data_IF_660628889079
#
_entry.id   IF_660628889079
#
_cell.length_a   1.000
_cell.length_b   1.000
_cell.length_c   1.000
_cell.angle_alpha   90.00
_cell.angle_beta   90.00
_cell.angle_gamma   90.00
#
_symmetry.space_group_name_H-M   'P 1'
#
loop_
_entity.id
_entity.type
_entity.pdbx_description
1 polymer ?
2 water ?
#
# COMPACT_ATOMS: atom_id res chain seq x y z
N UNK A 58 -12.12 -4.82 3.22
CA UNK A 58 -11.93 -5.44 1.87
C UNK A 58 -10.44 -5.62 1.54
N UNK A 59 -10.17 -6.32 0.43
CA UNK A 59 -8.81 -6.77 0.10
C UNK A 59 -7.90 -5.68 -0.47
N UNK A 60 -6.69 -5.60 0.07
CA UNK A 60 -5.62 -4.74 -0.45
C UNK A 60 -4.35 -5.58 -0.61
N UNK A 61 -3.79 -5.56 -1.82
CA UNK A 61 -2.56 -6.30 -2.12
C UNK A 61 -1.39 -5.35 -2.41
N UNK A 62 -0.18 -5.82 -2.12
CA UNK A 62 1.05 -5.08 -2.42
C UNK A 62 2.18 -6.05 -2.71
N UNK A 63 2.86 -5.86 -3.84
CA UNK A 63 3.96 -6.74 -4.22
C UNK A 63 5.17 -6.02 -4.83
N UNK A 64 6.36 -6.50 -4.47
CA UNK A 64 7.62 -5.98 -4.98
C UNK A 64 7.92 -6.50 -6.38
N UNK A 65 8.48 -5.63 -7.21
CA UNK A 65 8.98 -6.00 -8.53
C UNK A 65 10.35 -5.36 -8.76
N UNK A 66 11.16 -5.93 -9.68
CA UNK A 66 12.44 -5.30 -10.03
C UNK A 66 12.24 -3.87 -10.56
N UNK A 67 12.36 -2.90 -9.66
CA UNK A 67 12.14 -1.49 -10.00
C UNK A 67 11.41 -0.72 -8.91
N UNK A 68 10.52 -1.40 -8.20
CA UNK A 68 9.76 -0.77 -7.12
C UNK A 68 8.69 -1.65 -6.50
N UNK A 69 7.53 -1.06 -6.23
CA UNK A 69 6.42 -1.76 -5.57
C UNK A 69 5.05 -1.27 -6.07
N UNK A 70 4.11 -2.19 -6.18
CA UNK A 70 2.74 -1.88 -6.59
C UNK A 70 1.73 -2.24 -5.49
N UNK A 71 0.83 -1.31 -5.19
CA UNK A 71 -0.26 -1.56 -4.25
C UNK A 71 -1.61 -1.35 -4.93
N UNK A 72 -2.46 -2.37 -4.85
CA UNK A 72 -3.80 -2.31 -5.43
C UNK A 72 -4.86 -2.72 -4.41
N UNK A 73 -5.96 -1.98 -4.38
CA UNK A 73 -7.04 -2.25 -3.42
C UNK A 73 -8.42 -2.18 -4.03
N UNK A 74 -9.31 -3.04 -3.54
CA UNK A 74 -10.71 -3.06 -3.96
C UNK A 74 -11.42 -1.76 -3.60
N UNK A 75 -12.36 -1.37 -4.45
CA UNK A 75 -13.28 -0.27 -4.16
C UNK A 75 -14.68 -0.67 -4.64
N UNK A 76 -15.68 0.16 -4.30
CA UNK A 76 -17.05 -0.04 -4.79
C UNK A 76 -17.86 1.25 -4.67
N UNK A 85 -21.64 12.05 -3.12
CA UNK A 85 -20.25 11.97 -3.56
C UNK A 85 -19.32 11.45 -2.48
N UNK A 86 -19.59 10.23 -2.02
CA UNK A 86 -18.84 9.61 -0.93
C UNK A 86 -17.45 9.14 -1.36
N UNK A 87 -16.57 8.94 -0.38
CA UNK A 87 -15.25 8.34 -0.61
C UNK A 87 -15.42 6.86 -0.94
N UNK A 88 -14.68 6.39 -1.95
CA UNK A 88 -14.77 5.00 -2.40
C UNK A 88 -13.41 4.30 -2.46
N UNK A 89 -12.35 5.08 -2.68
CA UNK A 89 -10.99 4.55 -2.81
C UNK A 89 -10.41 4.19 -1.44
N UNK A 90 -9.48 3.24 -1.42
CA UNK A 90 -8.88 2.76 -0.17
C UNK A 90 -7.35 2.74 -0.19
N UNK A 91 -6.76 2.96 -1.37
CA UNK A 91 -5.31 3.09 -1.52
C UNK A 91 -4.97 4.52 -1.93
N UNK A 92 -4.12 5.17 -1.14
CA UNK A 92 -3.79 6.58 -1.35
C UNK A 92 -2.29 6.85 -1.25
N UNK A 93 -1.79 7.69 -2.16
CA UNK A 93 -0.42 8.18 -2.11
C UNK A 93 -0.28 9.19 -0.97
N UNK A 94 0.62 8.90 -0.03
CA UNK A 94 0.79 9.74 1.17
C UNK A 94 1.93 10.75 1.06
N UNK A 95 3.00 10.38 0.37
CA UNK A 95 4.05 11.32 -0.03
C UNK A 95 4.70 10.87 -1.34
N UNK A 96 5.75 11.57 -1.77
CA UNK A 96 6.42 11.28 -3.04
C UNK A 96 6.87 9.83 -3.24
N UNK A 97 6.98 9.08 -2.14
CA UNK A 97 7.48 7.70 -2.21
C UNK A 97 6.72 6.67 -1.35
N UNK A 98 5.56 7.04 -0.81
CA UNK A 98 4.75 6.11 -0.01
C UNK A 98 3.27 6.09 -0.40
N UNK A 99 2.62 4.97 -0.10
CA UNK A 99 1.18 4.80 -0.30
C UNK A 99 0.59 3.88 0.77
N UNK A 100 -0.53 4.30 1.36
CA UNK A 100 -1.20 3.52 2.40
C UNK A 100 -2.51 2.92 1.90
N UNK A 101 -2.73 1.65 2.23
CA UNK A 101 -3.95 0.94 1.87
C UNK A 101 -4.61 0.31 3.08
N UNK A 102 -5.75 0.86 3.48
CA UNK A 102 -6.47 0.39 4.66
C UNK A 102 -7.56 -0.62 4.33
N UNK A 103 -7.46 -1.79 4.96
CA UNK A 103 -8.52 -2.79 4.94
C UNK A 103 -9.64 -2.32 5.87
N UNK A 104 -10.70 -1.77 5.26
CA UNK A 104 -11.82 -1.20 6.00
C UNK A 104 -12.61 -0.26 5.10
N UNK A 105 -13.37 0.64 5.71
CA UNK A 105 -14.21 1.58 4.96
C UNK A 105 -13.38 2.69 4.32
N UNK A 106 -13.85 3.16 3.17
CA UNK A 106 -13.12 4.11 2.33
C UNK A 106 -12.89 5.47 2.99
N UNK A 107 -13.86 5.91 3.79
CA UNK A 107 -13.76 7.18 4.50
C UNK A 107 -12.75 7.12 5.65
N UNK A 108 -12.61 5.94 6.24
CA UNK A 108 -11.58 5.69 7.25
C UNK A 108 -10.20 5.62 6.58
N UNK A 109 -10.16 5.04 5.39
CA UNK A 109 -8.92 4.91 4.62
C UNK A 109 -8.36 6.25 4.16
N UNK A 110 -9.25 7.16 3.74
CA UNK A 110 -8.84 8.47 3.23
C UNK A 110 -8.42 9.44 4.34
N UNK A 111 -9.10 9.37 5.48
CA UNK A 111 -8.80 10.23 6.63
C UNK A 111 -7.50 9.82 7.32
N UNK A 112 -7.25 8.51 7.35
CA UNK A 112 -6.01 7.96 7.89
C UNK A 112 -4.82 8.34 7.00
N UNK A 113 -5.04 8.31 5.69
CA UNK A 113 -4.02 8.68 4.71
C UNK A 113 -3.69 10.17 4.76
N UNK A 114 -4.70 10.99 5.03
CA UNK A 114 -4.53 12.44 5.12
C UNK A 114 -3.71 12.83 6.35
N UNK A 115 -4.04 12.25 7.50
CA UNK A 115 -3.33 12.49 8.75
C UNK A 115 -1.86 12.05 8.67
N UNK A 116 -1.63 10.95 7.97
CA UNK A 116 -0.28 10.43 7.75
C UNK A 116 0.50 11.29 6.76
N UNK A 117 -0.21 11.83 5.76
CA UNK A 117 0.38 12.75 4.79
C UNK A 117 0.79 14.07 5.44
N UNK A 118 -0.01 14.53 6.40
CA UNK A 118 0.29 15.73 7.18
C UNK A 118 1.52 15.48 8.06
N UNK A 119 1.55 14.33 8.73
CA UNK A 119 2.65 13.94 9.62
C UNK A 119 4.00 13.92 8.91
N UNK A 120 4.04 13.34 7.71
CA UNK A 120 5.27 13.24 6.92
C UNK A 120 5.72 14.61 6.39
N UNK A 121 4.76 15.41 5.95
CA UNK A 121 5.04 16.74 5.40
C UNK A 121 5.42 17.75 6.48
N UNK A 122 4.78 17.65 7.64
CA UNK A 122 5.10 18.52 8.78
C UNK A 122 6.55 18.36 9.22
N UNK A 123 7.04 17.12 9.23
CA UNK A 123 8.42 16.82 9.58
C UNK A 123 9.40 17.42 8.57
N UNK A 124 9.12 17.23 7.28
CA UNK A 124 10.00 17.70 6.21
C UNK A 124 10.09 19.23 6.17
N UNK A 125 8.96 19.90 6.41
CA UNK A 125 8.91 21.36 6.43
C UNK A 125 9.62 21.95 7.65
N UNK A 126 9.62 21.20 8.75
CA UNK A 126 10.20 21.67 10.01
C UNK A 126 11.69 21.32 10.13
N UNK A 127 12.10 20.21 9.53
CA UNK A 127 13.48 19.74 9.62
C UNK A 127 14.30 20.04 8.36
N UNK A 128 13.62 20.30 7.25
CA UNK A 128 14.28 20.56 5.97
C UNK A 128 14.72 19.30 5.25
N UNK A 129 14.30 18.15 5.79
CA UNK A 129 14.67 16.84 5.26
C UNK A 129 13.55 15.84 5.58
N UNK A 130 13.17 14.99 4.60
CA UNK A 130 12.15 13.97 4.87
C UNK A 130 12.63 12.92 5.86
N UNK A 131 11.68 12.25 6.52
CA UNK A 131 11.98 11.12 7.38
C UNK A 131 12.60 10.00 6.56
N UNK A 132 13.55 9.28 7.17
CA UNK A 132 14.06 8.04 6.59
C UNK A 132 12.91 7.05 6.51
N UNK A 133 13.06 5.99 5.72
CA UNK A 133 11.97 5.02 5.58
C UNK A 133 11.60 4.36 6.91
N UNK A 134 12.59 4.17 7.78
CA UNK A 134 12.36 3.67 9.13
C UNK A 134 11.57 4.69 9.97
N UNK A 135 11.81 5.97 9.71
CA UNK A 135 11.07 7.06 10.35
C UNK A 135 9.62 7.11 9.89
N UNK A 136 9.41 6.83 8.60
CA UNK A 136 8.07 6.81 8.01
C UNK A 136 7.21 5.67 8.57
N UNK A 137 7.83 4.51 8.77
CA UNK A 137 7.15 3.35 9.37
C UNK A 137 6.74 3.66 10.81
N UNK A 138 7.67 4.25 11.57
CA UNK A 138 7.44 4.61 12.97
C UNK A 138 6.25 5.53 13.17
N UNK A 139 6.14 6.55 12.32
CA UNK A 139 5.05 7.53 12.41
C UNK A 139 3.69 6.91 12.06
N UNK A 140 3.72 5.89 11.20
CA UNK A 140 2.52 5.13 10.87
C UNK A 140 2.15 4.19 12.02
N UNK A 141 3.17 3.65 12.69
CA UNK A 141 2.99 2.75 13.82
C UNK A 141 2.39 3.44 15.04
N UNK A 142 2.79 4.70 15.26
CA UNK A 142 2.26 5.52 16.35
C UNK A 142 0.78 5.84 16.11
N UNK A 143 0.43 6.07 14.85
CA UNK A 143 -0.96 6.34 14.45
C UNK A 143 -1.88 5.14 14.68
N UNK A 144 -1.36 3.94 14.43
CA UNK A 144 -2.10 2.69 14.66
C UNK A 144 -2.25 2.45 16.17
N UNK A 145 -1.16 2.68 16.90
CA UNK A 145 -1.11 2.53 18.35
C UNK A 145 -2.15 3.40 19.06
N UNK A 146 -2.35 4.62 18.56
CA UNK A 146 -3.25 5.58 19.19
C UNK A 146 -4.56 5.84 18.46
N UNK A 147 -5.00 4.87 17.66
CA UNK A 147 -6.27 4.99 16.95
C UNK A 147 -7.44 4.55 17.83
N UNK A 148 -7.80 5.41 18.78
CA UNK A 148 -8.91 5.15 19.69
C UNK A 148 -10.27 5.36 19.04
N UNK A 149 -10.31 6.23 18.03
CA UNK A 149 -11.54 6.53 17.29
C UNK A 149 -12.07 5.31 16.54
N UNK A 150 -11.15 4.51 15.99
CA UNK A 150 -11.51 3.29 15.28
C UNK A 150 -11.85 2.15 16.24
N UNK A 151 -11.17 2.12 17.38
CA UNK A 151 -11.39 1.10 18.41
C UNK A 151 -12.74 1.27 19.10
N UNK A 152 -13.13 2.51 19.34
CA UNK A 152 -14.39 2.80 19.98
C UNK A 152 -15.60 2.53 19.09
N UNK A 153 -15.42 2.67 17.79
CA UNK A 153 -16.52 2.58 16.82
C UNK A 153 -16.56 1.21 16.14
N UNK A 154 -15.61 0.35 16.49
CA UNK A 154 -15.53 -1.01 15.95
C UNK A 154 -15.22 -1.06 14.47
N UNK A 155 -14.43 -0.09 14.01
CA UNK A 155 -14.08 0.02 12.59
C UNK A 155 -12.69 -0.52 12.32
N UNK A 156 -12.55 -1.26 11.22
CA UNK A 156 -11.27 -1.79 10.78
C UNK A 156 -10.42 -0.67 10.19
N UNK A 157 -9.22 -0.48 10.74
CA UNK A 157 -8.33 0.60 10.32
C UNK A 157 -6.86 0.19 10.30
N UNK A 158 -6.60 -1.08 9.99
CA UNK A 158 -5.23 -1.58 9.90
C UNK A 158 -4.64 -1.33 8.51
N UNK A 159 -3.60 -0.48 8.44
CA UNK A 159 -3.03 -0.10 7.15
C UNK A 159 -1.93 -1.04 6.66
N UNK A 160 -1.83 -1.16 5.34
CA UNK A 160 -0.68 -1.77 4.70
C UNK A 160 0.10 -0.66 4.02
N UNK A 161 1.42 -0.68 4.19
CA UNK A 161 2.27 0.38 3.66
C UNK A 161 3.10 -0.10 2.47
N UNK A 162 2.94 0.59 1.34
CA UNK A 162 3.81 0.41 0.19
C UNK A 162 4.73 1.62 0.10
N UNK A 163 6.04 1.37 0.05
CA UNK A 163 7.02 2.44 0.03
C UNK A 163 8.23 2.16 -0.83
N UNK A 164 8.93 3.23 -1.20
CA UNK A 164 10.17 3.12 -1.96
C UNK A 164 11.27 3.88 -1.22
N UNK A 165 12.26 3.13 -0.74
CA UNK A 165 13.39 3.73 -0.04
C UNK A 165 14.39 4.30 -1.04
N UNK A 166 14.41 5.62 -1.15
CA UNK A 166 15.30 6.32 -2.07
C UNK A 166 16.76 6.29 -1.58
N UNK A 167 16.95 5.91 -0.32
CA UNK A 167 18.28 5.82 0.28
C UNK A 167 18.90 4.43 0.16
N UNK A 168 18.11 3.47 -0.33
CA UNK A 168 18.60 2.11 -0.57
C UNK A 168 19.62 2.11 -1.71
N UNK A 169 20.72 1.38 -1.50
CA UNK A 169 21.82 1.32 -2.47
C UNK A 169 21.41 0.69 -3.80
N UNK A 170 20.49 -0.27 -3.74
CA UNK A 170 19.92 -0.87 -4.94
C UNK A 170 18.51 -0.34 -5.18
N UNK A 171 18.34 0.48 -6.24
CA UNK A 171 17.05 1.06 -6.62
C UNK A 171 16.04 0.02 -7.11
N UNK A 172 16.53 -1.09 -7.64
CA UNK A 172 15.68 -2.15 -8.19
C UNK A 172 14.92 -2.94 -7.12
N UNK A 173 15.55 -3.11 -5.96
CA UNK A 173 14.92 -3.80 -4.83
C UNK A 173 14.59 -2.83 -3.69
N UNK A 174 14.49 -1.54 -4.03
CA UNK A 174 14.22 -0.49 -3.05
C UNK A 174 12.76 -0.43 -2.61
N UNK A 175 11.90 -1.16 -3.31
CA UNK A 175 10.49 -1.28 -2.95
C UNK A 175 10.32 -1.93 -1.58
N UNK A 176 9.32 -1.48 -0.83
CA UNK A 176 9.11 -1.95 0.54
C UNK A 176 7.63 -2.17 0.84
N UNK A 177 7.35 -3.26 1.56
CA UNK A 177 6.00 -3.56 2.04
C UNK A 177 6.08 -3.77 3.55
N UNK A 178 5.29 -3.00 4.30
CA UNK A 178 5.29 -3.08 5.76
C UNK A 178 3.90 -3.43 6.30
N UNK A 179 3.84 -4.49 7.10
CA UNK A 179 2.60 -4.93 7.74
C UNK A 179 2.51 -4.39 9.17
N UNK A 180 1.29 -4.11 9.61
CA UNK A 180 1.04 -3.57 10.95
C UNK A 180 -0.04 -4.36 11.67
N UNK A 181 0.24 -4.75 12.92
CA UNK A 181 -0.77 -5.40 13.76
C UNK A 181 -1.61 -4.37 14.52
N UNK A 182 -2.61 -4.85 15.25
CA UNK A 182 -3.54 -3.99 15.99
C UNK A 182 -2.85 -3.10 17.03
N UNK A 183 -1.80 -3.64 17.66
CA UNK A 183 -1.08 -2.95 18.73
C UNK A 183 -0.12 -1.86 18.24
N UNK A 184 0.16 -1.85 16.94
CA UNK A 184 1.10 -0.89 16.36
C UNK A 184 2.45 -1.50 16.05
N UNK A 185 2.59 -2.80 16.33
CA UNK A 185 3.79 -3.55 15.97
C UNK A 185 3.86 -3.76 14.48
N UNK A 186 5.07 -3.73 13.93
CA UNK A 186 5.26 -3.78 12.48
C UNK A 186 6.39 -4.70 12.03
N UNK A 187 6.31 -5.12 10.77
CA UNK A 187 7.33 -5.96 10.15
C UNK A 187 7.43 -5.70 8.65
N UNK A 188 8.64 -5.45 8.18
CA UNK A 188 8.90 -5.26 6.75
C UNK A 188 8.86 -6.63 6.06
N UNK A 189 7.95 -6.76 5.08
CA UNK A 189 7.77 -8.00 4.34
C UNK A 189 9.01 -8.35 3.52
N UNK A 190 9.47 -9.59 3.68
CA UNK A 190 10.66 -10.06 2.98
C UNK A 190 10.34 -11.09 1.89
N UNK A 191 9.05 -11.43 1.76
CA UNK A 191 8.60 -12.39 0.75
C UNK A 191 8.33 -11.73 -0.60
N UNK A 192 8.13 -10.41 -0.59
CA UNK A 192 7.91 -9.65 -1.81
C UNK A 192 6.45 -9.43 -2.17
N UNK A 193 5.55 -9.87 -1.30
CA UNK A 193 4.11 -9.67 -1.47
C UNK A 193 3.36 -9.81 -0.14
N UNK A 194 2.27 -9.06 0.00
CA UNK A 194 1.43 -9.11 1.20
C UNK A 194 0.01 -8.65 0.90
N UNK A 195 -0.96 -9.32 1.51
CA UNK A 195 -2.37 -8.96 1.37
C UNK A 195 -3.07 -8.82 2.72
N UNK A 196 -3.89 -7.78 2.84
CA UNK A 196 -4.71 -7.55 4.03
C UNK A 196 -6.17 -7.34 3.64
N UNK A 197 -7.08 -7.71 4.54
CA UNK A 197 -8.51 -7.51 4.31
C UNK A 197 -9.33 -8.78 4.25
N UNK A 198 -10.49 -8.68 3.60
CA UNK A 198 -11.46 -9.77 3.52
C UNK A 198 -10.91 -11.04 2.87
N UNK A 199 -10.44 -10.92 1.64
CA UNK A 199 -9.92 -12.06 0.88
C UNK A 199 -8.41 -12.13 0.84
N UNK A 200 -7.77 -11.80 1.97
CA UNK A 200 -6.31 -11.78 2.08
C UNK A 200 -5.68 -13.16 1.89
N UNK A 201 -6.33 -14.19 2.43
CA UNK A 201 -5.85 -15.57 2.31
C UNK A 201 -5.86 -16.06 0.87
N UNK A 202 -6.92 -15.71 0.13
CA UNK A 202 -7.04 -16.06 -1.28
C UNK A 202 -6.05 -15.26 -2.14
N UNK A 203 -5.89 -13.98 -1.80
CA UNK A 203 -5.00 -13.09 -2.54
C UNK A 203 -3.52 -13.42 -2.34
N UNK A 204 -3.17 -13.88 -1.13
CA UNK A 204 -1.80 -14.27 -0.81
C UNK A 204 -1.39 -15.57 -1.51
N UNK A 205 -2.31 -16.54 -1.55
CA UNK A 205 -2.06 -17.82 -2.21
C UNK A 205 -1.96 -17.64 -3.73
N UNK A 206 -2.74 -16.71 -4.27
CA UNK A 206 -2.71 -16.38 -5.69
C UNK A 206 -1.39 -15.71 -6.07
N UNK A 207 -0.91 -14.81 -5.20
CA UNK A 207 0.36 -14.12 -5.41
C UNK A 207 1.56 -15.05 -5.28
N UNK A 208 1.44 -16.05 -4.40
CA UNK A 208 2.49 -17.05 -4.19
C UNK A 208 2.73 -17.88 -5.45
N UNK A 209 1.63 -18.26 -6.11
CA UNK A 209 1.68 -19.11 -7.30
C UNK A 209 2.08 -18.34 -8.56
N UNK A 210 1.87 -17.03 -8.55
CA UNK A 210 2.11 -16.19 -9.72
C UNK A 210 3.32 -15.26 -9.60
N UNK A 211 3.99 -15.28 -8.44
CA UNK A 211 5.08 -14.34 -8.16
C UNK A 211 6.31 -14.52 -9.05
N UNK A 212 6.54 -15.75 -9.51
CA UNK A 212 7.66 -16.06 -10.40
C UNK A 212 7.54 -15.37 -11.76
N UNK A 213 6.33 -14.92 -12.08
CA UNK A 213 6.04 -14.24 -13.35
C UNK A 213 6.24 -12.73 -13.27
N UNK A 214 6.48 -12.22 -12.06
CA UNK A 214 6.71 -10.80 -11.84
C UNK A 214 8.14 -10.43 -12.24
N UNK A 215 8.26 -9.70 -13.35
CA UNK A 215 9.56 -9.30 -13.89
C UNK A 215 9.73 -7.79 -13.94
N UNK A 216 8.61 -7.08 -14.07
CA UNK A 216 8.61 -5.61 -14.15
C UNK A 216 7.35 -5.00 -13.53
N UNK A 217 7.12 -3.72 -13.80
CA UNK A 217 5.97 -2.99 -13.27
C UNK A 217 4.63 -3.43 -13.83
N UNK A 218 4.61 -3.78 -15.11
CA UNK A 218 3.39 -4.21 -15.79
C UNK A 218 2.94 -5.60 -15.36
N UNK A 219 3.90 -6.52 -15.23
CA UNK A 219 3.62 -7.88 -14.76
C UNK A 219 3.27 -7.89 -13.28
N UNK A 220 3.89 -6.97 -12.53
CA UNK A 220 3.60 -6.79 -11.11
C UNK A 220 2.19 -6.27 -10.87
N UNK A 221 1.74 -5.38 -11.76
CA UNK A 221 0.38 -4.86 -11.73
C UNK A 221 -0.62 -5.92 -12.19
N UNK A 222 -0.21 -6.74 -13.15
CA UNK A 222 -1.05 -7.81 -13.69
C UNK A 222 -1.36 -8.88 -12.64
N UNK A 223 -0.33 -9.26 -11.88
CA UNK A 223 -0.47 -10.26 -10.81
C UNK A 223 -1.29 -9.70 -9.64
N UNK A 224 -1.08 -8.41 -9.33
CA UNK A 224 -1.81 -7.73 -8.26
C UNK A 224 -3.31 -7.65 -8.52
N UNK A 225 -3.68 -7.38 -9.78
CA UNK A 225 -5.08 -7.31 -10.20
C UNK A 225 -5.73 -8.70 -10.18
N UNK A 226 -5.00 -9.71 -10.65
CA UNK A 226 -5.48 -11.09 -10.66
C UNK A 226 -5.69 -11.64 -9.25
N UNK A 227 -4.81 -11.24 -8.33
CA UNK A 227 -4.92 -11.64 -6.92
C UNK A 227 -6.18 -11.09 -6.26
N UNK A 228 -6.59 -9.90 -6.69
CA UNK A 228 -7.81 -9.26 -6.17
C UNK A 228 -9.07 -9.90 -6.74
N UNK A 229 -9.01 -10.36 -7.99
CA UNK A 229 -10.11 -11.09 -8.61
C UNK A 229 -10.27 -12.47 -7.96
N UNK A 230 -9.14 -13.09 -7.61
CA UNK A 230 -9.13 -14.35 -6.88
C UNK A 230 -9.64 -14.17 -5.45
N UNK A 231 -9.58 -12.94 -4.96
CA UNK A 231 -10.13 -12.58 -3.65
C UNK A 231 -11.58 -12.11 -3.80
N UNK A 248 -13.98 -2.06 -10.78
CA UNK A 248 -12.54 -2.23 -10.90
C UNK A 248 -11.80 -1.68 -9.68
N UNK A 249 -10.68 -2.32 -9.29
CA UNK A 249 -9.86 -1.80 -8.19
C UNK A 249 -8.95 -0.65 -8.62
N UNK A 250 -8.49 0.14 -7.66
CA UNK A 250 -7.51 1.20 -7.90
C UNK A 250 -6.11 0.71 -7.56
N UNK A 251 -5.09 1.36 -8.12
CA UNK A 251 -3.70 0.94 -7.91
C UNK A 251 -2.69 2.09 -7.90
N UNK A 252 -1.57 1.87 -7.21
CA UNK A 252 -0.47 2.83 -7.13
C UNK A 252 0.88 2.15 -7.40
N UNK A 253 1.62 2.67 -8.38
CA UNK A 253 2.97 2.21 -8.70
C UNK A 253 4.00 3.16 -8.10
N UNK A 254 4.95 2.62 -7.35
CA UNK A 254 6.03 3.42 -6.77
C UNK A 254 7.40 2.88 -7.19
N UNK A 255 8.15 3.70 -7.93
CA UNK A 255 9.52 3.36 -8.32
C UNK A 255 10.50 4.49 -7.96
N UNK A 256 11.60 4.58 -8.70
CA UNK A 256 12.63 5.60 -8.47
C UNK A 256 12.16 7.01 -8.80
N UNK A 257 11.21 7.11 -9.73
CA UNK A 257 10.66 8.39 -10.17
C UNK A 257 9.54 8.91 -9.26
N UNK A 258 9.07 8.06 -8.35
CA UNK A 258 8.04 8.45 -7.39
C UNK A 258 6.76 7.64 -7.45
N UNK A 259 5.83 7.95 -6.55
CA UNK A 259 4.54 7.27 -6.48
C UNK A 259 3.55 7.88 -7.46
N UNK A 260 2.95 7.02 -8.29
CA UNK A 260 2.01 7.46 -9.32
C UNK A 260 0.72 6.62 -9.27
N UNK A 261 -0.42 7.31 -9.36
CA UNK A 261 -1.71 6.65 -9.48
C UNK A 261 -1.83 6.00 -10.86
N UNK A 262 -2.11 4.70 -10.88
CA UNK A 262 -2.31 3.96 -12.12
C UNK A 262 -3.61 4.42 -12.77
N UNK A 263 -3.55 4.85 -14.05
CA UNK A 263 -4.76 5.24 -14.77
C UNK A 263 -5.79 4.12 -14.77
N UNK A 264 -7.05 4.46 -14.49
CA UNK A 264 -8.12 3.48 -14.34
C UNK A 264 -8.41 2.71 -15.63
N UNK A 265 -8.01 3.28 -16.76
CA UNK A 265 -8.14 2.62 -18.06
C UNK A 265 -7.26 1.38 -18.17
N UNK A 266 -6.05 1.47 -17.62
CA UNK A 266 -5.09 0.36 -17.66
C UNK A 266 -5.51 -0.81 -16.77
N UNK A 267 -6.07 -0.50 -15.60
CA UNK A 267 -6.58 -1.52 -14.69
C UNK A 267 -7.82 -2.20 -15.28
N UNK A 268 -8.68 -1.41 -15.92
CA UNK A 268 -9.86 -1.92 -16.61
C UNK A 268 -9.49 -2.87 -17.75
N UNK A 269 -8.43 -2.52 -18.48
CA UNK A 269 -7.89 -3.36 -19.55
C UNK A 269 -7.38 -4.70 -19.02
N UNK A 270 -6.68 -4.66 -17.89
CA UNK A 270 -6.10 -5.85 -17.28
C UNK A 270 -7.15 -6.76 -16.65
N UNK A 271 -8.14 -6.16 -15.99
CA UNK A 271 -9.21 -6.91 -15.34
C UNK A 271 -10.10 -7.66 -16.34
N UNK A 272 -10.25 -7.09 -17.53
CA UNK A 272 -10.99 -7.74 -18.62
C UNK A 272 -10.21 -8.92 -19.20
N UNK A 273 -8.89 -8.77 -19.27
CA UNK A 273 -8.00 -9.82 -19.75
C UNK A 273 -7.92 -10.98 -18.75
N UNK A 274 -8.05 -10.65 -17.46
CA UNK A 274 -8.08 -11.66 -16.40
C UNK A 274 -9.42 -12.38 -16.38
#
# INVERSE_FOLDING_TARGET
MTWPLPDRLSINSLSGTPAVDLSSFTDFLRRQAPELLPASISGGAPLAGGDAQLPHGTTIVALKYPGGVVMAGDRRSTQGNMISGRDVRKVYITDDYTATGIAGTAAVAVEFARLYAVELEHYEKLEGVPLTFAGKINRLAIMVRGNLAAAMQGLLALPLLAGYDIHASDPQSAGRIVSFDAAGGWNIEEEGYQAVGSGSLFAKSSMKKLYSQVTDGDSGLRVAVEALYDAADDDSATGGPDLVRGIFPTAVIIDADGAVDVPESRIAELARAIIESRSGADTFGSDGGEK
#
